data_IF_636525350789
#
_entry.id   IF_636525350789
#
_cell.length_a   1.000
_cell.length_b   1.000
_cell.length_c   1.000
_cell.angle_alpha   90.00
_cell.angle_beta   90.00
_cell.angle_gamma   90.00
#
_symmetry.space_group_name_H-M   'P 1'
#
loop_
_entity.id
_entity.type
_entity.pdbx_description
1 polymer ?
#
# COMPACT_ATOMS: atom_id res chain seq x y z
N UNK A 1 11.25 15.37 -0.03
CA UNK A 1 12.21 14.93 1.04
C UNK A 1 11.89 14.62 1.96
N UNK A 2 12.15 13.34 2.88
CA UNK A 2 12.23 13.57 4.44
C UNK A 2 13.25 13.18 5.61
N UNK A 3 13.24 13.66 6.38
CA UNK A 3 14.62 13.38 7.21
C UNK A 3 14.31 11.92 8.07
N UNK A 4 15.47 11.22 7.38
CA UNK A 4 15.79 10.54 8.69
C UNK A 4 16.94 10.40 9.46
N UNK A 5 16.76 10.46 11.06
CA UNK A 5 17.49 10.58 12.05
C UNK A 5 18.29 12.05 11.71
N UNK A 6 17.89 13.00 11.23
CA UNK A 6 18.48 14.26 11.58
C UNK A 6 18.71 14.62 9.83
N UNK A 7 19.19 13.41 8.91
CA UNK A 7 19.49 13.70 7.84
C UNK A 7 18.61 14.01 6.74
N UNK A 8 18.50 14.89 5.99
CA UNK A 8 17.55 14.63 4.49
C UNK A 8 17.85 13.53 3.56
N UNK A 9 17.00 12.49 3.39
CA UNK A 9 16.31 11.69 2.02
C UNK A 9 15.86 12.18 0.73
N UNK A 10 15.93 11.47 -0.07
CA UNK A 10 14.80 11.81 -1.13
C UNK A 10 14.45 10.40 -1.00
N UNK A 11 13.19 10.45 -1.66
CA UNK A 11 12.14 9.78 -1.78
C UNK A 11 11.06 9.89 -3.11
N UNK A 12 10.68 9.07 -3.62
CA UNK A 12 9.15 9.14 -4.77
C UNK A 12 8.71 9.99 -4.51
N UNK A 13 7.77 10.70 -5.33
CA UNK A 13 6.36 11.40 -4.97
C UNK A 13 5.44 11.10 -4.44
N UNK A 14 5.51 9.12 -4.81
CA UNK A 14 4.55 8.08 -3.92
C UNK A 14 4.36 8.34 -3.00
N UNK A 15 5.92 7.76 -2.67
CA UNK A 15 6.25 7.66 -1.01
C UNK A 15 5.80 8.84 0.24
N UNK A 16 6.34 10.02 -0.58
CA UNK A 16 6.13 11.29 -0.24
C UNK A 16 4.55 11.44 0.50
N UNK A 17 3.86 11.31 -0.27
CA UNK A 17 2.16 11.92 -0.73
C UNK A 17 2.01 10.85 0.59
N UNK A 18 2.50 9.19 0.54
CA UNK A 18 1.59 8.51 1.72
C UNK A 18 1.75 8.75 2.98
N UNK A 19 3.12 8.90 3.02
CA UNK A 19 3.75 9.46 4.61
C UNK A 19 2.80 10.99 4.68
N UNK A 20 2.61 11.61 4.05
CA UNK A 20 1.89 12.95 4.52
C UNK A 20 0.25 12.39 4.94
N UNK A 21 -0.27 11.86 4.05
CA UNK A 21 -1.53 10.92 4.81
C UNK A 21 -1.59 10.15 5.77
N UNK A 22 -0.36 9.35 5.99
CA UNK A 22 -0.75 8.99 7.59
C UNK A 22 -0.10 9.57 8.44
N UNK A 23 0.47 10.86 8.19
CA UNK A 23 0.88 11.27 9.37
C UNK A 23 -0.10 12.27 9.98
N UNK A 24 -0.58 11.62 11.04
CA UNK A 24 -1.13 12.23 12.56
C UNK A 24 -0.39 13.41 13.01
N UNK A 25 -0.80 14.90 13.32
CA UNK A 25 -0.10 15.29 14.26
C UNK A 25 0.00 15.34 15.75
N UNK A 26 -1.20 14.88 16.07
CA UNK A 26 -0.66 14.43 17.32
C UNK A 26 -0.41 13.29 17.81
N UNK A 27 -0.24 12.03 17.34
CA UNK A 27 0.10 10.62 17.63
C UNK A 27 1.20 10.34 16.44
N UNK A 28 2.39 9.83 17.09
CA UNK A 28 3.86 9.19 16.66
C UNK A 28 3.43 7.92 15.90
N UNK A 29 3.82 7.76 14.85
CA UNK A 29 3.39 6.53 14.04
C UNK A 29 4.74 5.89 13.84
N UNK A 30 4.99 4.50 14.42
CA UNK A 30 6.01 3.57 14.06
C UNK A 30 5.80 3.06 12.48
N UNK A 31 6.76 3.08 11.25
CA UNK A 31 6.32 2.95 9.86
C UNK A 31 7.29 2.07 9.49
N UNK A 32 7.37 1.03 9.48
CA UNK A 32 8.54 0.02 8.40
C UNK A 32 8.19 0.51 6.77
N UNK A 33 9.33 1.09 6.16
CA UNK A 33 9.18 0.46 4.81
C UNK A 33 10.24 0.58 4.16
N UNK A 34 9.89 -0.44 3.28
CA UNK A 34 11.60 -1.49 2.17
C UNK A 34 12.21 -0.24 1.84
N UNK A 35 11.53 0.94 1.30
CA UNK A 35 12.67 2.19 0.20
C UNK A 35 13.27 2.85 1.69
N UNK A 36 13.13 2.84 2.45
CA UNK A 36 13.34 3.41 3.53
C UNK A 36 14.50 3.08 4.76
N UNK A 37 13.70 2.06 5.53
CA UNK A 37 14.28 1.00 6.34
C UNK A 37 15.15 0.26 5.68
N UNK A 38 15.23 -0.46 4.54
CA UNK A 38 16.45 -1.22 3.63
C UNK A 38 17.77 -0.60 3.12
N UNK A 39 18.62 -0.56 3.89
CA UNK A 39 19.97 0.10 2.92
C UNK A 39 19.98 -0.40 1.40
N UNK A 40 19.76 0.39 0.34
CA UNK A 40 19.71 0.15 -0.92
C UNK A 40 21.06 0.09 -1.39
N UNK A 41 21.58 0.69 -1.09
CA UNK A 41 23.17 0.13 -1.42
C UNK A 41 24.05 -0.54 -0.93
N UNK A 42 23.21 -1.10 0.25
CA UNK A 42 24.33 -2.71 0.67
C UNK A 42 23.32 -3.76 -0.13
N UNK A 43 24.10 -4.55 -0.89
CA UNK A 43 23.08 -5.81 -1.38
C UNK A 43 23.39 -6.89 -0.46
N UNK A 44 24.17 -6.99 0.63
CA UNK A 44 24.32 -7.94 1.07
C UNK A 44 23.37 -7.59 2.19
N UNK A 45 23.05 -6.69 3.32
CA UNK A 45 21.79 -5.94 4.01
C UNK A 45 20.51 -6.14 3.19
N UNK A 46 20.73 -5.47 1.63
CA UNK A 46 19.42 -6.00 1.61
C UNK A 46 19.05 -7.19 0.99
N UNK A 47 20.03 -8.33 0.66
CA UNK A 47 19.08 -9.62 0.74
C UNK A 47 18.87 -10.25 2.20
N UNK A 48 19.31 -9.72 3.16
CA UNK A 48 19.13 -9.91 4.55
C UNK A 48 17.56 -9.99 4.94
N UNK A 49 17.36 -8.20 4.64
CA UNK A 49 16.24 -7.64 4.45
C UNK A 49 15.27 -8.70 3.78
N UNK A 50 15.03 -8.80 2.75
CA UNK A 50 14.48 -9.23 1.73
C UNK A 50 13.91 -10.55 2.39
N UNK A 51 14.54 -11.07 2.67
CA UNK A 51 14.94 -12.42 3.72
C UNK A 51 13.76 -12.31 4.69
N UNK A 52 14.14 -11.30 5.47
CA UNK A 52 13.15 -10.99 6.54
C UNK A 52 11.44 -10.31 6.59
N UNK A 53 11.33 -9.91 5.34
CA UNK A 53 10.05 -9.41 4.83
C UNK A 53 8.64 -10.35 5.25
N UNK A 54 9.08 -11.08 5.15
CA UNK A 54 7.81 -12.60 5.69
C UNK A 54 7.47 -12.05 7.16
N UNK A 55 8.92 -12.24 8.15
CA UNK A 55 8.48 -12.24 9.40
C UNK A 55 8.25 -10.77 9.41
N UNK A 56 8.85 -9.42 8.91
CA UNK A 56 8.23 -8.21 9.16
C UNK A 56 6.87 -8.04 9.06
N UNK A 57 6.23 -8.40 7.83
CA UNK A 57 4.38 -8.36 7.48
C UNK A 57 3.84 -9.30 8.66
N UNK A 58 4.22 -10.85 9.05
CA UNK A 58 3.93 -11.41 9.96
C UNK A 58 3.93 -10.78 10.99
N UNK A 59 4.48 -10.07 12.00
CA UNK A 59 4.56 -9.23 13.06
C UNK A 59 4.09 -8.19 13.11
N UNK A 60 4.11 -7.36 11.61
CA UNK A 60 3.07 -5.89 11.75
C UNK A 60 1.68 -5.61 12.31
N UNK A 61 1.56 -5.05 13.38
CA UNK A 61 -0.19 -4.99 13.99
C UNK A 61 -0.95 -4.47 12.53
N UNK A 62 -0.87 -3.83 11.28
CA UNK A 62 -1.35 -3.56 10.26
C UNK A 62 -0.45 -3.49 9.21
N UNK A 63 -0.93 -3.82 8.09
CA UNK A 63 -0.37 -3.53 6.82
C UNK A 63 -1.24 -2.50 6.19
N UNK A 64 -0.66 -1.31 5.96
CA UNK A 64 -0.85 -0.12 4.98
C UNK A 64 -0.91 -0.24 3.57
N UNK A 65 -1.45 -0.46 2.56
CA UNK A 65 -1.47 -0.45 1.47
C UNK A 65 -1.81 1.45 0.69
N UNK A 66 -1.04 1.62 0.25
CA UNK A 66 -1.34 3.04 -0.32
C UNK A 66 -1.22 2.74 -1.82
N UNK A 67 -2.48 2.91 -2.27
CA UNK A 67 -3.20 3.47 -3.64
C UNK A 67 -3.14 4.24 -4.46
N UNK A 68 -2.58 5.53 -3.76
CA UNK A 68 -2.41 6.91 -4.33
C UNK A 68 -4.04 7.57 -3.50
N UNK A 69 -3.74 8.87 -4.13
CA UNK A 69 -4.94 9.69 -3.42
C UNK A 69 -6.33 9.25 -3.85
N UNK A 70 -7.56 9.79 -3.31
CA UNK A 70 -8.85 9.73 -3.89
C UNK A 70 -8.66 10.29 -5.50
N UNK A 71 -9.13 9.25 -6.24
CA UNK A 71 -9.24 9.39 -7.53
C UNK A 71 -10.07 8.78 -8.40
N UNK A 72 -11.20 9.05 -9.61
CA UNK A 72 -11.52 8.38 -10.37
C UNK A 72 -12.81 7.51 -9.44
N UNK A 73 -13.26 7.89 -8.20
CA UNK A 73 -14.40 7.41 -8.02
C UNK A 73 -14.21 6.82 -6.97
N UNK A 74 -12.32 6.36 -6.61
CA UNK A 74 -11.89 5.40 -5.51
C UNK A 74 -12.77 5.44 -4.11
N UNK A 75 -13.33 6.88 -3.36
CA UNK A 75 -13.99 6.43 -2.42
C UNK A 75 -15.11 5.76 -2.32
N UNK A 76 -16.27 5.45 -3.75
CA UNK A 76 -17.02 4.78 -3.96
C UNK A 76 -16.65 3.16 -3.79
N UNK A 77 -15.25 3.13 -4.66
CA UNK A 77 -14.73 1.74 -4.91
C UNK A 77 -14.87 1.15 -3.36
N UNK A 78 -13.62 2.31 -2.38
CA UNK A 78 -13.41 1.69 -1.09
C UNK A 78 -14.94 1.54 -0.28
N UNK A 79 -15.79 2.22 -0.40
CA UNK A 79 -17.40 2.13 -0.12
C UNK A 79 -17.74 1.02 -0.10
N UNK A 80 -17.50 0.86 -1.37
CA UNK A 80 -18.50 -0.19 -2.08
C UNK A 80 -17.48 -1.59 -1.41
N UNK A 81 -16.62 -1.62 -1.28
CA UNK A 81 -15.40 -2.86 -1.03
C UNK A 81 -15.93 -3.45 0.44
N UNK A 82 -16.23 -2.22 1.45
CA UNK A 82 -16.05 -1.93 2.76
C UNK A 82 -17.67 -2.94 2.99
N UNK A 83 -18.71 -2.44 2.45
CA UNK A 83 -20.02 -2.86 2.37
C UNK A 83 -20.47 -4.44 1.60
N UNK A 84 -18.79 -4.75 0.99
CA UNK A 84 -19.75 -6.37 0.22
C UNK A 84 -18.97 -7.51 1.10
N UNK A 85 -17.78 -7.00 2.15
CA UNK A 85 -17.53 -7.81 2.66
C UNK A 85 -16.83 -9.17 2.03
N UNK A 86 -17.09 -9.47 0.99
CA UNK A 86 -16.29 -10.22 -0.31
C UNK A 86 -17.02 -9.97 -1.71
N UNK A 87 -15.63 -9.31 -2.65
CA UNK A 87 -16.05 -9.06 -3.91
C UNK A 87 -15.32 -10.31 -5.14
N UNK A 88 -16.30 -10.72 -5.37
CA UNK A 88 -15.99 -11.41 -6.57
C UNK A 88 -16.11 -10.88 -7.91
N UNK A 89 -14.93 -10.79 -8.33
CA UNK A 89 -14.18 -9.83 -9.36
C UNK A 89 -15.07 -10.48 -10.58
N UNK A 90 -15.60 -11.58 -10.67
CA UNK A 90 -16.65 -12.30 -11.60
C UNK A 90 -17.98 -11.76 -11.60
N UNK A 91 -18.31 -11.30 -10.47
CA UNK A 91 -19.40 -11.34 -10.09
C UNK A 91 -20.58 -10.40 -11.19
N UNK A 92 -21.46 -11.10 -11.84
CA UNK A 92 -22.59 -10.33 -12.73
C UNK A 92 -22.71 -8.70 -12.50
N UNK A 93 -23.24 -8.44 -11.05
CA UNK A 93 -23.62 -7.22 -10.61
C UNK A 93 -22.01 -6.09 -10.86
N UNK A 94 -20.87 -6.55 -11.52
CA UNK A 94 -19.79 -6.14 -11.64
C UNK A 94 -19.63 -6.02 -13.19
N UNK A 95 -20.18 -6.73 -13.67
CA UNK A 95 -20.20 -6.47 -15.60
C UNK A 95 -20.93 -5.36 -16.07
N UNK A 96 -21.30 -4.22 -15.30
CA UNK A 96 -22.10 -3.47 -15.86
C UNK A 96 -20.91 -2.16 -16.02
N UNK A 97 -21.58 -0.99 -16.73
CA UNK A 97 -21.06 0.30 -17.09
C UNK A 97 -21.29 1.25 -15.92
N UNK A 98 -21.96 0.55 -14.65
CA UNK A 98 -22.27 1.42 -13.40
C UNK A 98 -20.91 2.07 -12.59
N UNK A 99 -21.36 2.99 -11.81
CA UNK A 99 -19.81 3.96 -11.33
C UNK A 99 -19.52 2.88 -10.39
N UNK A 100 -20.17 2.10 -9.40
CA UNK A 100 -19.28 1.11 -8.58
C UNK A 100 -18.31 0.52 -9.13
N UNK A 101 -18.87 0.09 -10.64
CA UNK A 101 -17.82 -1.42 -11.29
C UNK A 101 -17.03 -0.51 -12.04
N UNK A 102 -17.14 0.39 -12.76
CA UNK A 102 -15.82 1.26 -13.18
C UNK A 102 -15.11 1.39 -12.44
N UNK A 103 -15.66 2.73 -10.93
CA UNK A 103 -14.34 2.92 -9.95
C UNK A 103 -13.82 1.54 -9.37
N UNK A 104 -14.39 0.43 -9.57
CA UNK A 104 -13.46 -0.61 -8.98
C UNK A 104 -12.41 -1.36 -10.07
N UNK A 105 -13.31 -0.79 -11.34
CA UNK A 105 -11.84 -0.97 -12.64
C UNK A 105 -10.61 -0.74 -12.42
N UNK A 106 -11.43 0.85 -12.43
CA UNK A 106 -9.80 2.00 -12.06
C UNK A 106 -9.17 1.88 -10.93
N UNK A 107 -9.26 1.35 -9.93
CA UNK A 107 -8.92 1.26 -8.32
C UNK A 107 -7.62 -0.11 -9.23
N UNK A 108 -8.21 -1.00 -9.66
CA UNK A 108 -7.74 -1.81 -9.85
C UNK A 108 -6.62 -2.08 -11.39
N UNK A 109 -6.55 -1.04 -11.84
CA UNK A 109 -5.70 -0.67 -13.19
C UNK A 109 -4.49 0.31 -11.95
N UNK A 110 -4.49 0.54 -11.24
CA UNK A 110 -3.62 1.10 -10.57
C UNK A 110 -2.50 0.55 -10.29
N UNK A 111 -0.73 1.46 -11.41
CA UNK A 111 0.55 0.50 -11.02
C UNK A 111 0.72 -0.49 -9.70
N UNK A 112 -0.17 0.27 -8.86
CA UNK A 112 0.38 -0.52 -7.07
C UNK A 112 0.24 -2.18 -7.85
N UNK A 113 -0.97 -2.46 -8.26
CA UNK A 113 -1.20 -3.57 -8.32
C UNK A 113 -0.29 -4.40 -9.52
N UNK A 114 0.32 -4.01 -10.11
CA UNK A 114 1.16 -4.79 -11.27
C UNK A 114 3.13 -4.69 -10.44
N UNK A 115 2.93 -4.94 -9.36
CA UNK A 115 4.30 -4.78 -8.60
C UNK A 115 3.97 -6.14 -8.31
N UNK A 116 5.31 -6.85 -8.06
CA UNK A 116 5.89 -8.41 -7.96
C UNK A 116 5.26 -8.51 -6.02
N UNK A 117 6.04 -7.81 -5.35
CA UNK A 117 5.74 -7.31 -4.01
C UNK A 117 4.82 -7.51 -3.29
N UNK A 118 3.21 -7.10 -4.26
CA UNK A 118 1.95 -7.51 -3.57
C UNK A 118 1.42 -8.70 -3.36
N UNK A 119 1.98 -9.96 -3.75
CA UNK A 119 1.76 -10.90 -3.11
C UNK A 119 1.72 -11.37 -2.15
N UNK A 120 3.35 -10.72 -0.72
CA UNK A 120 3.65 -10.85 0.24
C UNK A 120 3.24 -10.01 0.99
N UNK A 121 2.52 -8.69 0.41
CA UNK A 121 1.30 -7.63 0.86
C UNK A 121 0.40 -8.48 1.76
N UNK A 122 -0.31 -8.85 0.84
CA UNK A 122 -1.78 -9.70 0.88
C UNK A 122 -1.54 -10.55 1.83
N UNK A 123 -0.87 -11.80 1.18
CA UNK A 123 -0.72 -13.44 1.63
C UNK A 123 -0.24 -13.35 3.26
N UNK A 124 0.67 -12.45 3.73
CA UNK A 124 1.72 -12.76 4.59
C UNK A 124 1.00 -11.06 6.06
N UNK A 125 0.59 -10.21 5.37
CA UNK A 125 -0.68 -10.02 6.52
C UNK A 125 -1.23 -10.51 7.34
N UNK A 126 -1.25 -10.06 8.63
CA UNK A 126 -2.29 -10.70 9.43
C UNK A 126 -3.90 -10.11 8.79
N UNK A 127 -5.22 -10.68 9.37
CA UNK A 127 -6.01 -10.13 9.48
C UNK A 127 -6.65 -10.10 10.68
#
# INVERSE_FOLDING_TARGET
>A
SIYLTGTPRKVTPNLASALLHLRDPEKSLTLWIDAVCINQEDLAEKGHQVGQMRHIYACAEKTCVWLGPSSDNSDVAMDFIANSGSINVKDPRFSGKDVPSLALSALFARTWWSRIWVVQEIFLSKN
#
